data_IF_816842611367
#
_entry.id   IF_816842611367
#
_cell.length_a   1.000
_cell.length_b   1.000
_cell.length_c   1.000
_cell.angle_alpha   90.00
_cell.angle_beta   90.00
_cell.angle_gamma   90.00
#
_symmetry.space_group_name_H-M   'P 1'
#
loop_
_entity.id
_entity.type
_entity.pdbx_description
1 polymer ?
#
# COMPACT_ATOMS: atom_id res chain seq x y z
N UNK A 1 -16.08 26.85 -18.39
CA UNK A 1 -15.82 27.53 -17.12
C UNK A 1 -14.78 26.35 -16.14
N UNK A 2 -13.46 26.55 -15.72
CA UNK A 2 -12.84 26.09 -14.79
C UNK A 2 -13.70 25.99 -13.40
N UNK A 3 -14.07 25.30 -12.95
CA UNK A 3 -14.74 25.17 -11.16
C UNK A 3 -13.24 25.22 -10.52
N UNK A 4 -12.92 26.11 -10.41
CA UNK A 4 -11.80 25.87 -9.33
C UNK A 4 -12.44 25.19 -7.88
N UNK A 5 -12.21 23.80 -7.99
CA UNK A 5 -12.66 22.98 -6.82
C UNK A 5 -11.58 23.18 -5.76
N UNK A 6 -12.36 23.70 -4.21
CA UNK A 6 -11.18 23.78 -3.11
C UNK A 6 -10.58 22.46 -2.36
N UNK A 7 -9.61 22.69 -1.99
CA UNK A 7 -8.69 21.12 -1.64
C UNK A 7 -10.07 20.79 -0.23
N UNK A 8 -10.34 19.63 -0.40
CA UNK A 8 -11.17 19.34 0.32
C UNK A 8 -9.89 18.01 1.21
N UNK A 9 -10.16 17.91 2.46
CA UNK A 9 -8.96 16.87 3.28
C UNK A 9 -9.70 16.00 3.77
N UNK A 10 -9.68 14.94 4.13
CA UNK A 10 -9.60 13.69 5.59
C UNK A 10 -8.58 13.35 5.80
N UNK A 11 -8.11 13.51 6.96
CA UNK A 11 -6.99 12.98 7.21
C UNK A 11 -5.71 13.12 6.52
N UNK A 12 -5.49 12.37 5.93
CA UNK A 12 -3.83 12.16 4.87
C UNK A 12 -4.22 12.55 3.62
N UNK A 13 -5.49 12.19 3.17
CA UNK A 13 -5.84 12.64 1.85
C UNK A 13 -7.03 13.76 1.66
N UNK A 14 -6.76 13.92 0.26
CA UNK A 14 -6.98 15.35 -0.46
C UNK A 14 -7.72 15.01 -1.76
N UNK A 15 -8.68 15.61 -1.61
CA UNK A 15 -9.32 15.48 -3.49
C UNK A 15 -8.59 16.04 -4.87
N UNK A 16 -7.05 16.18 -4.76
CA UNK A 16 -6.00 16.80 -5.06
C UNK A 16 -5.61 15.87 -5.22
N UNK A 17 -5.56 14.55 -5.03
CA UNK A 17 -4.19 13.52 -5.26
C UNK A 17 -4.88 12.18 -5.85
N UNK A 18 -3.81 11.73 -7.29
CA UNK A 18 -4.66 10.33 -7.92
C UNK A 18 -4.46 9.27 -6.61
N UNK A 19 -5.93 8.95 -6.14
CA UNK A 19 -5.80 7.51 -5.24
C UNK A 19 -6.17 6.07 -5.83
N UNK A 20 -5.19 5.53 -5.36
CA UNK A 20 -5.66 3.57 -5.74
C UNK A 20 -6.01 3.39 -4.40
N UNK A 21 -7.24 2.83 -4.55
CA UNK A 21 -7.28 1.90 -2.97
C UNK A 21 -7.87 0.58 -3.51
N UNK A 22 -7.27 -0.56 -3.41
CA UNK A 22 -6.55 -1.58 -3.40
C UNK A 22 -7.58 -2.88 -2.14
N UNK A 23 -7.97 -3.67 -3.03
CA UNK A 23 -8.51 -4.86 -2.22
C UNK A 23 -10.35 -4.27 -1.22
N UNK A 24 -10.68 -3.37 -1.28
CA UNK A 24 -11.79 -2.95 -1.38
C UNK A 24 -12.77 -4.38 -0.79
N UNK A 25 -13.16 -4.64 0.14
CA UNK A 25 -14.41 -4.97 0.57
C UNK A 25 -15.50 -4.92 -0.01
N UNK A 26 -16.34 -4.35 0.76
CA UNK A 26 -17.36 -3.76 1.12
C UNK A 26 -17.33 -2.02 0.39
N UNK A 27 -16.35 -1.52 0.24
CA UNK A 27 -16.18 -0.56 -0.43
C UNK A 27 -16.27 0.71 0.55
N UNK A 28 -16.70 0.27 1.90
CA UNK A 28 -17.03 1.22 2.47
C UNK A 28 -16.05 2.51 3.58
N UNK A 29 -14.59 1.92 2.34
CA UNK A 29 -13.82 2.94 2.78
C UNK A 29 -13.04 4.02 1.71
N UNK A 30 -13.31 3.79 0.85
CA UNK A 30 -13.23 4.02 -0.32
C UNK A 30 -14.28 5.63 -0.73
N UNK A 31 -15.74 4.81 -0.28
CA UNK A 31 -17.07 6.28 -0.32
C UNK A 31 -16.81 6.92 1.08
N UNK A 32 -16.21 6.58 2.08
CA UNK A 32 -15.53 7.70 2.91
C UNK A 32 -14.99 8.63 2.25
N UNK A 33 -13.68 8.59 1.24
CA UNK A 33 -13.36 9.46 1.36
C UNK A 33 -13.74 10.11 0.15
N UNK A 34 -14.62 9.55 -0.73
CA UNK A 34 -15.35 10.07 -2.26
C UNK A 34 -16.86 10.82 -1.34
N UNK A 35 -16.89 11.10 -0.60
CA UNK A 35 -18.17 11.52 0.16
C UNK A 35 -17.10 12.71 0.91
N UNK A 36 -15.87 12.73 1.31
CA UNK A 36 -15.36 13.88 1.71
C UNK A 36 -14.80 14.82 0.63
N UNK A 37 -14.67 13.98 -0.37
CA UNK A 37 -14.43 14.92 -1.39
C UNK A 37 -15.47 15.95 -2.79
N UNK A 38 -16.70 15.51 -1.82
CA UNK A 38 -18.07 15.28 -2.83
C UNK A 38 -18.13 14.16 -4.41
N UNK A 39 -16.61 14.87 -5.09
CA UNK A 39 -16.31 14.05 -6.30
C UNK A 39 -15.10 13.67 -6.22
N UNK A 40 -15.11 12.37 -7.09
CA UNK A 40 -14.01 11.08 -6.83
C UNK A 40 -13.50 10.92 -8.29
N UNK A 41 -13.30 11.79 -9.25
CA UNK A 41 -12.97 11.46 -10.54
C UNK A 41 -11.28 10.83 -10.61
N UNK A 42 -10.78 11.12 -9.62
CA UNK A 42 -9.06 10.85 -8.92
C UNK A 42 -8.89 9.90 -8.81
N UNK A 43 -10.12 9.49 -8.43
CA UNK A 43 -9.83 7.85 -7.06
C UNK A 43 -10.17 6.71 -8.02
N UNK A 44 -9.77 5.31 -8.57
CA UNK A 44 -10.14 4.52 -8.31
C UNK A 44 -10.34 3.40 -7.25
N UNK A 45 -11.22 2.63 -7.16
CA UNK A 45 -11.33 1.79 -6.06
C UNK A 45 -11.74 -0.04 -6.47
N UNK A 46 -10.47 -0.99 -6.11
CA UNK A 46 -10.66 -2.00 -6.20
C UNK A 46 -10.67 -2.90 -5.68
N UNK A 47 -12.00 -4.18 -5.90
CA UNK A 47 -11.99 -5.53 -5.37
C UNK A 47 -10.77 -6.55 -5.76
N UNK A 48 -10.81 -7.81 -5.11
CA UNK A 48 -10.02 -8.81 -5.65
C UNK A 48 -11.04 -9.60 -6.43
N UNK A 49 -12.33 -9.41 -5.75
CA UNK A 49 -13.60 -10.62 -5.77
C UNK A 49 -14.35 -9.77 -7.08
N UNK A 50 -15.04 -10.50 -8.00
CA UNK A 50 -15.75 -10.63 -9.08
C UNK A 50 -17.03 -9.42 -8.30
N UNK A 51 -18.13 -8.68 -9.26
CA UNK A 51 -18.66 -8.27 -9.02
C UNK A 51 -20.01 -8.93 -8.25
N UNK A 52 -20.49 -10.11 -8.96
CA UNK A 52 -21.26 -11.02 -8.82
C UNK A 52 -21.00 -11.81 -7.70
N UNK A 53 -19.87 -12.02 -7.04
CA UNK A 53 -19.43 -11.98 -5.64
C UNK A 53 -19.84 -11.22 -4.52
N UNK A 54 -19.24 -10.24 -4.71
CA UNK A 54 -19.62 -8.92 -4.15
C UNK A 54 -20.61 -8.34 -3.58
N UNK A 55 -22.11 -8.60 -4.51
CA UNK A 55 -22.73 -8.71 -4.46
C UNK A 55 -24.12 -10.14 -3.36
N UNK A 56 -23.18 -11.01 -3.67
CA UNK A 56 -23.61 -11.99 -2.43
C UNK A 56 -22.55 -12.29 -0.88
N UNK A 57 -21.46 -11.44 -1.22
CA UNK A 57 -20.57 -11.69 0.22
C UNK A 57 -21.01 -10.65 0.87
N UNK A 58 -21.32 -9.19 0.09
CA UNK A 58 -21.20 -8.00 1.65
C UNK A 58 -22.60 -7.28 0.96
N UNK A 59 -23.31 -7.14 2.22
CA UNK A 59 -24.74 -6.59 2.03
C UNK A 59 -25.12 -5.14 1.27
N UNK A 60 -23.59 -4.40 1.40
CA UNK A 60 -23.68 -3.00 1.79
C UNK A 60 -22.83 -2.90 0.06
N UNK A 61 -21.97 -3.38 -0.01
CA UNK A 61 -21.22 -3.82 -1.79
C UNK A 61 -21.77 -2.72 -2.53
N UNK A 62 -22.78 -3.24 -2.88
CA UNK A 62 -23.28 -2.78 -4.15
C UNK A 62 -23.98 -1.17 -4.12
N UNK A 63 -24.52 -1.30 -3.15
CA UNK A 63 -25.23 0.52 -2.72
C UNK A 63 -23.95 1.41 -2.58
N UNK A 64 -22.66 0.89 -1.86
CA UNK A 64 -21.10 1.52 -1.99
C UNK A 64 -20.81 1.63 -3.61
N UNK A 65 -20.61 0.74 -4.00
CA UNK A 65 -20.19 1.04 -5.59
C UNK A 65 -21.25 1.99 -6.48
N UNK A 66 -22.46 1.28 -6.21
CA UNK A 66 -22.79 2.89 -6.86
C UNK A 66 -22.73 3.82 -6.58
N UNK A 67 -23.07 4.47 -5.60
CA UNK A 67 -22.41 5.82 -4.86
C UNK A 67 -21.39 6.43 -5.32
N UNK A 68 -19.86 5.41 -5.31
CA UNK A 68 -18.63 5.90 -6.16
C UNK A 68 -19.35 6.07 -7.54
N UNK A 69 -19.84 5.14 -8.27
CA UNK A 69 -20.05 5.24 -9.57
C UNK A 69 -20.75 6.47 -9.66
N UNK A 70 -21.59 6.69 -8.98
CA UNK A 70 -22.09 8.80 -9.18
C UNK A 70 -21.52 9.46 -8.54
N UNK A 71 -20.65 9.34 -7.71
CA UNK A 71 -19.14 10.31 -7.26
C UNK A 71 -18.27 10.32 -8.40
N UNK A 72 -18.28 9.34 -9.82
CA UNK A 72 -16.91 9.68 -11.04
C UNK A 72 -15.83 8.63 -10.21
N UNK A 73 -15.74 8.10 -9.05
CA UNK A 73 -14.86 6.82 -8.93
C UNK A 73 -14.59 5.93 -9.96
N UNK A 74 -13.88 5.29 -10.37
CA UNK A 74 -13.67 4.36 -10.94
C UNK A 74 -13.69 3.35 -10.60
N UNK A 75 -14.07 2.22 -10.55
CA UNK A 75 -14.48 1.01 -9.64
C UNK A 75 -14.24 -0.37 -10.89
N UNK A 76 -12.76 -1.09 -9.96
CA UNK A 76 -12.62 -2.17 -11.27
C UNK A 76 -12.49 -3.88 -9.93
N UNK A 77 -13.05 -4.57 -10.70
CA UNK A 77 -13.53 -5.70 -10.65
C UNK A 77 -12.24 -6.71 -10.51
N UNK A 78 -11.59 -7.94 -9.53
CA UNK A 78 -10.62 -9.04 -10.35
C UNK A 78 -8.90 -8.46 -10.33
N UNK A 79 -9.21 -7.21 -9.48
CA UNK A 79 -7.86 -6.81 -9.47
C UNK A 79 -7.07 -7.85 -8.18
N UNK A 80 -6.11 -8.54 -9.00
CA UNK A 80 -4.63 -9.00 -7.89
C UNK A 80 -3.62 -7.79 -7.76
N UNK A 81 -3.31 -7.99 -6.14
CA UNK A 81 -2.13 -7.05 -6.48
C UNK A 81 -0.31 -7.56 -7.09
N UNK A 82 -0.76 -8.88 -7.52
CA UNK A 82 0.58 -9.01 -8.01
C UNK A 82 0.43 -9.47 -9.21
N UNK A 83 -0.65 -8.52 -10.14
CA UNK A 83 -0.21 -8.25 -11.26
C UNK A 83 -0.88 -6.30 -11.62
N UNK A 84 -1.54 -5.84 -10.79
CA UNK A 84 -2.37 -4.62 -11.24
C UNK A 84 -1.36 -3.53 -11.73
N UNK A 85 0.19 -3.38 -11.49
CA UNK A 85 0.56 -2.88 -12.59
C UNK A 85 0.86 -3.15 -13.50
N UNK A 86 0.04 -3.98 -14.30
CA UNK A 86 0.16 -4.83 -15.67
C UNK A 86 -1.41 -4.53 -16.21
N UNK A 87 -2.44 -4.13 -15.33
CA UNK A 87 -3.54 -4.00 -15.54
C UNK A 87 -4.14 -3.16 -16.74
N UNK A 88 -4.93 -3.40 -17.56
CA UNK A 88 -5.15 -2.78 -18.76
C UNK A 88 -5.30 -1.20 -18.74
N UNK A 89 -6.38 -1.16 -17.39
CA UNK A 89 -6.73 0.19 -16.93
C UNK A 89 -5.75 1.04 -15.87
N UNK A 90 -4.59 0.31 -15.13
CA UNK A 90 -4.18 0.78 -14.34
C UNK A 90 -2.44 1.05 -14.84
N UNK A 91 -2.28 0.69 -16.36
CA UNK A 91 -0.65 0.38 -16.46
C UNK A 91 -0.05 1.65 -16.60
N UNK A 92 -0.72 2.38 -17.47
CA UNK A 92 0.01 3.87 -17.91
C UNK A 92 -0.55 4.96 -16.65
N UNK A 93 -1.30 4.68 -15.85
CA UNK A 93 -1.15 5.31 -14.19
C UNK A 93 -0.84 5.90 -13.43
N UNK A 94 -0.59 6.78 -12.71
CA UNK A 94 0.57 7.04 -11.86
C UNK A 94 -0.14 7.43 -10.59
N UNK A 95 -0.05 6.78 -9.69
CA UNK A 95 -0.86 7.41 -8.28
C UNK A 95 0.04 8.39 -6.88
N UNK A 96 -0.78 10.01 -6.81
CA UNK A 96 -0.10 10.26 -5.19
C UNK A 96 -0.01 8.77 -4.24
N UNK A 97 -1.52 8.39 -3.97
CA UNK A 97 -1.42 7.55 -2.89
C UNK A 97 -1.97 6.00 -3.60
N UNK A 98 -1.25 4.83 -2.92
CA UNK A 98 -1.76 3.88 -3.14
C UNK A 98 -2.35 2.99 -1.57
N UNK A 99 -3.40 3.26 -1.30
CA UNK A 99 -3.94 2.85 -0.29
C UNK A 99 -4.87 0.75 -0.23
N UNK A 100 -3.80 0.08 0.37
CA UNK A 100 -4.02 -1.16 1.14
C UNK A 100 -4.29 -1.22 2.57
N UNK A 101 -5.72 -1.38 2.99
CA UNK A 101 -6.41 -1.35 4.42
C UNK A 101 -6.33 -3.15 4.88
N UNK A 102 -5.91 -3.06 5.85
CA UNK A 102 -5.57 -4.49 6.93
C UNK A 102 -5.44 -5.55 5.47
N UNK A 103 -4.02 -5.80 4.53
CA UNK A 103 -4.05 -6.66 3.42
C UNK A 103 -4.18 -8.12 4.27
N UNK A 104 -5.03 -8.82 3.48
CA UNK A 104 -5.23 -10.37 3.90
C UNK A 104 -5.69 -12.03 3.10
N UNK A 105 -4.24 -12.79 2.85
CA UNK A 105 -4.10 -13.32 1.57
C UNK A 105 -5.68 -14.40 1.71
N UNK A 106 -6.39 -14.76 3.14
CA UNK A 106 -7.11 -16.01 3.39
C UNK A 106 -6.61 -16.75 4.29
N UNK A 107 -7.54 -17.71 4.21
CA UNK A 107 -6.99 -18.85 4.67
C UNK A 107 -6.31 -20.66 3.92
N UNK A 108 -5.27 -20.53 4.01
CA UNK A 108 -4.58 -21.80 3.03
C UNK A 108 -5.53 -22.95 3.11
N UNK A 109 -5.84 -23.15 4.54
CA UNK A 109 -6.38 -24.77 4.76
C UNK A 109 -8.00 -24.15 5.17
N UNK A 110 -8.65 -22.84 4.74
CA UNK A 110 -10.09 -22.45 5.10
C UNK A 110 -10.15 -22.67 7.03
N UNK A 111 -10.75 -22.98 7.24
CA UNK A 111 -11.33 -22.82 8.88
C UNK A 111 -10.20 -23.16 9.79
N UNK A 112 -9.52 -23.98 9.06
CA UNK A 112 -8.23 -24.93 10.13
C UNK A 112 -7.29 -24.10 10.37
N UNK A 113 -6.79 -23.11 9.19
CA UNK A 113 -5.63 -22.18 9.10
C UNK A 113 -5.63 -20.98 10.48
N UNK A 114 -4.69 -21.38 10.83
CA UNK A 114 -4.83 -19.45 11.80
C UNK A 114 -3.61 -18.69 11.62
N UNK A 115 -3.82 -17.72 12.29
CA UNK A 115 -3.16 -16.05 12.01
C UNK A 115 -2.22 -16.48 12.58
N UNK A 116 -1.02 -17.41 13.61
CA UNK A 116 -0.06 -17.72 14.35
C UNK A 116 0.51 -18.66 13.53
N UNK A 117 0.51 -19.41 12.24
CA UNK A 117 0.73 -20.32 11.75
C UNK A 117 1.80 -20.19 10.87
N UNK A 118 3.00 -20.44 11.06
CA UNK A 118 4.27 -20.07 10.05
C UNK A 118 3.84 -20.47 8.31
N UNK A 119 3.34 -20.91 8.28
CA UNK A 119 2.86 -21.35 6.34
C UNK A 119 1.97 -20.01 6.16
N UNK A 120 1.26 -19.91 7.10
CA UNK A 120 -0.18 -18.59 6.86
C UNK A 120 0.45 -17.56 7.15
N UNK A 121 1.99 -17.24 7.94
CA UNK A 121 2.31 -15.92 8.09
C UNK A 121 3.10 -15.92 6.86
N UNK A 122 3.63 -16.46 6.42
CA UNK A 122 4.61 -16.37 5.07
C UNK A 122 3.78 -16.21 3.47
N UNK A 123 2.40 -16.78 3.91
CA UNK A 123 1.22 -16.72 2.58
C UNK A 123 0.80 -15.00 2.46
N UNK A 124 0.67 -14.63 3.77
CA UNK A 124 0.44 -13.14 4.09
C UNK A 124 1.80 -12.00 3.93
N UNK A 125 3.02 -12.39 3.98
CA UNK A 125 4.12 -11.48 3.37
C UNK A 125 3.84 -12.16 1.94
N UNK A 126 3.71 -13.28 1.54
CA UNK A 126 3.96 -13.28 0.02
C UNK A 126 2.90 -12.19 -0.59
N UNK A 127 1.49 -11.83 -0.35
CA UNK A 127 0.37 -11.13 -0.76
C UNK A 127 1.49 -9.49 -0.59
N UNK A 128 1.54 -8.97 0.69
CA UNK A 128 2.33 -7.99 0.57
C UNK A 128 3.67 -7.62 -0.02
N UNK A 129 4.33 -8.62 0.10
CA UNK A 129 5.42 -8.12 -1.14
C UNK A 129 4.99 -8.12 -2.59
N UNK A 130 4.09 -9.16 -3.11
CA UNK A 130 4.02 -8.81 -4.09
C UNK A 130 3.22 -7.32 -4.31
N UNK A 131 2.37 -7.12 -3.95
CA UNK A 131 1.32 -5.73 -3.16
C UNK A 131 2.67 -4.54 -3.18
N UNK A 132 3.60 -4.40 -2.67
CA UNK A 132 4.82 -3.34 -2.64
C UNK A 132 5.49 -3.19 -3.88
N UNK A 133 6.12 -4.31 -4.58
CA UNK A 133 6.45 -4.82 -5.70
C UNK A 133 5.64 -4.13 -6.97
N UNK A 134 4.25 -4.29 -6.66
CA UNK A 134 3.44 -3.47 -7.94
C UNK A 134 3.15 -2.36 -8.02
N UNK A 135 2.67 -1.98 -6.61
CA UNK A 135 2.73 -1.00 -6.32
C UNK A 135 3.73 0.44 -6.15
N UNK A 136 4.95 -0.04 -5.97
CA UNK A 136 5.89 0.51 -6.48
C UNK A 136 5.88 1.19 -7.45
N UNK A 137 6.11 0.66 -8.89
CA UNK A 137 5.85 1.06 -10.35
C UNK A 137 4.70 2.00 -10.65
N UNK A 138 3.72 1.90 -10.03
CA UNK A 138 2.59 2.82 -9.87
C UNK A 138 2.50 3.85 -9.23
N UNK A 139 3.58 4.36 -8.56
CA UNK A 139 3.43 5.52 -7.79
C UNK A 139 3.75 6.61 -8.12
N UNK A 140 3.88 7.85 -8.51
CA UNK A 140 4.24 8.82 -8.44
C UNK A 140 5.61 9.12 -8.22
N UNK A 141 6.46 10.39 -8.77
CA UNK A 141 7.94 10.58 -7.89
C UNK A 141 7.90 10.93 -6.25
N UNK A 142 6.84 11.65 -5.92
CA UNK A 142 6.36 11.70 -4.34
C UNK A 142 5.28 11.14 -3.78
N UNK A 143 4.58 9.95 -4.37
CA UNK A 143 3.76 9.49 -4.15
C UNK A 143 4.13 8.30 -3.03
N UNK A 144 3.15 8.24 -2.37
CA UNK A 144 3.01 7.27 -1.05
C UNK A 144 2.35 6.47 -0.87
N UNK A 145 2.73 4.85 -0.61
CA UNK A 145 2.03 3.47 -0.33
C UNK A 145 1.77 3.53 0.87
N UNK A 146 -0.05 3.68 1.35
CA UNK A 146 -0.18 3.73 2.56
C UNK A 146 -1.00 2.24 2.73
N UNK A 147 -0.24 1.76 3.80
CA UNK A 147 -0.56 0.17 4.44
C UNK A 147 -1.17 0.05 5.81
N UNK A 148 -2.23 0.16 6.16
CA UNK A 148 -3.05 -0.29 7.17
C UNK A 148 -2.89 -1.29 7.99
N UNK A 149 -2.50 -1.88 8.88
CA UNK A 149 -2.30 -2.86 9.34
C UNK A 149 -1.71 -3.32 10.75
N UNK A 150 -2.12 -4.53 11.47
CA UNK A 150 -2.19 -4.27 13.36
C UNK A 150 -0.33 -4.60 13.45
N UNK A 151 -0.35 -3.92 14.73
CA UNK A 151 0.45 -3.89 15.34
C UNK A 151 1.46 -4.97 15.89
N UNK A 152 0.08 -6.10 16.62
CA UNK A 152 0.47 -6.99 17.98
C UNK A 152 0.79 -8.45 17.21
N UNK A 153 1.76 -9.33 17.75
CA UNK A 153 0.98 -10.79 17.01
C UNK A 153 -0.27 -11.49 16.93
N UNK A 154 -0.14 -12.22 16.54
CA UNK A 154 1.09 -12.44 15.12
C UNK A 154 0.95 -11.95 14.16
N UNK A 155 0.04 -10.60 14.02
CA UNK A 155 0.39 -9.72 13.01
C UNK A 155 1.49 -8.93 12.71
N UNK A 156 2.35 -8.65 14.07
CA UNK A 156 3.58 -7.91 13.78
C UNK A 156 4.59 -8.78 13.08
N UNK A 157 4.81 -10.32 12.79
CA UNK A 157 5.12 -11.38 12.41
C UNK A 157 5.39 -11.11 10.76
N UNK A 158 4.50 -10.61 10.11
CA UNK A 158 4.51 -9.84 8.68
C UNK A 158 5.50 -9.21 8.13
N UNK A 159 6.09 -8.62 9.37
CA UNK A 159 7.15 -7.63 9.01
C UNK A 159 7.07 -6.56 7.85
N UNK A 160 5.82 -6.13 7.86
CA UNK A 160 5.70 -5.27 6.15
C UNK A 160 6.61 -4.17 6.14
N UNK A 161 7.39 -3.74 7.16
CA UNK A 161 8.74 -2.59 6.84
C UNK A 161 9.88 -3.40 6.33
N UNK A 162 10.01 -4.67 6.54
CA UNK A 162 11.22 -5.39 6.20
C UNK A 162 11.00 -5.43 4.79
N UNK A 163 9.58 -5.69 4.50
CA UNK A 163 9.26 -6.48 2.94
C UNK A 163 8.89 -5.03 2.04
N UNK A 164 8.62 -4.17 2.49
CA UNK A 164 8.49 -2.49 1.80
C UNK A 164 10.10 -2.69 1.55
N UNK A 165 11.10 -2.61 2.63
CA UNK A 165 12.48 -2.32 2.00
C UNK A 165 13.45 -3.15 0.80
N UNK A 166 12.76 -4.65 1.54
CA UNK A 166 13.50 -5.44 0.20
C UNK A 166 12.59 -5.33 -1.46
N UNK A 167 11.52 -4.51 -1.04
CA UNK A 167 10.57 -4.10 -2.50
C UNK A 167 11.21 -2.58 -3.26
N UNK A 168 11.92 -2.19 -2.65
CA UNK A 168 13.18 -0.47 -2.52
C UNK A 168 12.11 0.43 -2.23
N UNK A 169 11.42 0.44 -1.21
CA UNK A 169 10.28 1.70 -0.67
C UNK A 169 11.48 1.33 1.02
N UNK A 170 10.74 2.79 1.20
CA UNK A 170 11.52 3.51 2.35
C UNK A 170 10.08 3.59 3.02
N UNK A 171 10.18 3.75 4.46
CA UNK A 171 8.97 3.78 5.49
C UNK A 171 9.26 5.07 5.66
N UNK A 172 8.62 6.53 5.75
CA UNK A 172 8.64 7.57 5.72
C UNK A 172 7.89 8.41 6.80
N UNK A 173 6.96 7.45 7.56
CA UNK A 173 6.13 7.79 8.83
C UNK A 173 5.08 6.61 8.85
N UNK A 174 4.80 6.99 10.25
CA UNK A 174 4.03 5.63 10.92
C UNK A 174 2.97 6.30 12.04
N UNK A 175 1.73 6.06 11.65
CA UNK A 175 0.97 6.96 12.79
C UNK A 175 -0.11 5.76 13.30
N UNK A 176 -0.94 5.94 14.66
CA UNK A 176 -1.96 5.21 14.80
C UNK A 176 -2.99 5.34 13.87
N UNK A 177 -3.84 4.04 13.50
CA UNK A 177 -4.98 3.95 12.91
C UNK A 177 -6.24 3.91 13.49
N UNK A 178 -6.62 4.66 13.33
CA UNK A 178 -8.36 4.84 14.08
C UNK A 178 -9.81 4.77 13.00
N UNK A 179 -10.88 3.28 13.19
CA UNK A 179 -11.67 3.42 12.07
C UNK A 179 -12.54 4.90 12.07
N UNK A 180 -12.37 5.35 13.73
CA UNK A 180 -13.83 6.68 13.96
C UNK A 180 -12.82 7.81 13.19
N UNK A 181 -12.06 7.72 12.66
CA UNK A 181 -11.43 9.23 11.98
C UNK A 181 -11.91 9.08 10.34
N UNK A 182 -12.61 8.23 9.89
CA UNK A 182 -13.10 7.74 8.94
C UNK A 182 -14.70 7.02 8.66
N UNK A 183 -15.78 8.36 9.09
CA UNK A 183 -16.94 7.74 9.40
C UNK A 183 -17.87 6.88 8.14
N UNK A 184 -18.35 5.98 8.59
CA UNK A 184 -19.30 4.76 7.48
C UNK A 184 -18.28 3.55 7.13
N UNK A 185 -16.55 4.22 7.73
CA UNK A 185 -16.10 2.63 7.02
C UNK A 185 -15.87 1.68 8.51
N UNK A 186 -16.28 0.08 7.39
CA UNK A 186 -16.77 -0.80 8.00
C UNK A 186 -15.40 -1.81 7.81
N UNK A 187 -14.47 -1.99 8.75
CA UNK A 187 -13.44 -3.16 8.39
C UNK A 187 -14.29 -4.55 8.61
N UNK A 188 -13.89 -4.74 6.95
CA UNK A 188 -15.03 -6.68 6.39
C UNK A 188 -14.28 -7.73 6.15
N UNK A 189 -14.18 -8.76 6.50
CA UNK A 189 -13.60 -9.75 6.56
C UNK A 189 -13.81 -10.48 5.06
N UNK A 190 -13.31 -11.18 4.59
CA UNK A 190 -13.07 -11.74 3.23
C UNK A 190 -12.97 -12.97 3.42
N UNK A 191 -12.61 -13.58 2.30
CA UNK A 191 -12.31 -15.79 2.29
C UNK A 191 -13.16 -16.57 3.11
N UNK A 192 -14.71 -16.54 2.60
CA UNK A 192 -15.62 -17.13 3.74
C UNK A 192 -16.27 -16.60 4.91
N UNK A 193 -15.64 -15.40 5.45
CA UNK A 193 -16.54 -15.23 6.53
C UNK A 193 -16.83 -13.25 6.38
N UNK A 194 -17.02 -13.35 4.84
CA UNK A 194 -18.04 -12.39 4.22
C UNK A 194 -18.53 -11.54 4.96
N UNK A 195 -18.84 -10.31 4.85
CA UNK A 195 -19.67 -9.02 5.69
C UNK A 195 -19.63 -8.97 7.23
N UNK A 196 -19.44 -9.99 8.10
CA UNK A 196 -18.55 -10.09 9.36
C UNK A 196 -16.89 -8.79 9.77
N UNK A 197 -17.08 -8.21 10.69
CA UNK A 197 -16.65 -6.97 11.20
C UNK A 197 -15.44 -8.06 12.02
N UNK A 198 -14.07 -7.27 11.96
CA UNK A 198 -13.00 -8.35 12.42
C UNK A 198 -12.27 -7.63 14.14
N UNK A 199 -12.05 -7.50 15.16
CA UNK A 199 -11.16 -7.08 15.71
C UNK A 199 -9.94 -6.18 14.97
N UNK A 200 -10.00 -4.77 15.18
CA UNK A 200 -9.41 -4.21 14.35
C UNK A 200 -8.14 -3.78 15.51
N UNK A 201 -7.90 -4.24 16.69
CA UNK A 201 -7.31 -3.95 17.73
C UNK A 201 -5.85 -3.20 17.61
N UNK A 202 -4.84 -2.79 18.43
CA UNK A 202 -3.50 -2.03 18.12
C UNK A 202 -3.32 -1.64 16.26
N UNK A 203 -3.07 -0.93 15.78
CA UNK A 203 -2.72 -0.85 14.65
C UNK A 203 -2.30 1.01 14.22
N UNK A 204 -1.62 0.50 12.56
CA UNK A 204 -1.30 2.11 12.58
C UNK A 204 -1.27 1.93 10.79
N UNK A 205 -1.22 3.07 10.30
CA UNK A 205 -1.26 2.97 8.67
C UNK A 205 0.70 3.70 8.72
N UNK A 206 0.84 2.96 8.13
CA UNK A 206 2.77 2.81 7.64
C UNK A 206 2.18 3.30 6.02
N UNK A 207 3.48 4.80 6.05
CA UNK A 207 4.00 5.39 4.63
C UNK A 207 4.87 5.15 3.93
N UNK A 208 4.89 4.37 3.33
CA UNK A 208 6.47 4.31 2.27
C UNK A 208 6.22 5.29 0.84
N UNK A 209 7.67 5.19 1.01
CA UNK A 209 7.89 6.37 -0.54
C UNK A 209 8.90 5.23 -1.27
N UNK A 210 9.17 5.56 -2.44
CA UNK A 210 10.16 5.53 -3.65
C UNK A 210 11.72 5.65 -2.53
N UNK A 211 12.84 4.76 -2.89
CA UNK A 211 13.97 5.14 -2.16
C UNK A 211 14.24 5.89 -3.76
N UNK A 212 14.62 6.76 -3.37
CA UNK A 212 15.28 8.00 -4.93
C UNK A 212 16.87 7.23 -4.38
N UNK A 213 17.30 6.48 -6.39
CA UNK A 213 18.20 6.08 -6.08
C UNK A 213 19.21 7.45 -6.07
N UNK A 214 20.11 7.82 -5.31
CA UNK A 214 21.55 8.49 -5.64
C UNK A 214 22.33 7.92 -6.90
N UNK A 215 21.68 8.66 -7.79
CA UNK A 215 22.52 8.35 -8.91
C UNK A 215 24.02 8.65 -8.88
N UNK A 216 24.85 7.70 -9.21
CA UNK A 216 26.25 8.02 -8.47
C UNK A 216 26.95 9.65 -10.24
N UNK A 217 27.08 10.46 -9.37
CA UNK A 217 27.64 11.58 -10.03
C UNK A 217 28.49 11.38 -11.40
N UNK A 218 28.09 11.31 -12.42
CA UNK A 218 28.74 10.75 -13.46
C UNK A 218 29.93 11.60 -13.28
N UNK A 219 31.20 10.87 -12.87
CA UNK A 219 32.54 12.05 -12.70
C UNK A 219 33.03 12.51 -13.95
N UNK A 220 33.05 13.71 -13.86
CA UNK A 220 33.70 14.51 -15.32
C UNK A 220 35.04 14.29 -14.96
N UNK A 221 35.99 13.65 -16.14
CA UNK A 221 36.76 13.31 -15.98
C UNK A 221 37.65 14.84 -16.72
N UNK A 222 38.41 15.23 -15.71
CA UNK A 222 39.16 16.47 -15.76
C UNK A 222 40.63 15.58 -16.18
N UNK A 223 40.93 16.46 -17.32
CA UNK A 223 42.25 15.94 -17.67
C UNK A 223 43.74 15.69 -16.99
N UNK A 224 44.55 14.90 -17.03
CA UNK A 224 45.62 14.61 -16.76
C UNK A 224 46.48 15.45 -16.86
N UNK A 225 47.17 16.59 -15.56
CA UNK A 225 48.18 17.13 -15.65
C UNK A 225 49.01 16.21 -14.55
N UNK A 226 50.15 16.02 -15.07
CA UNK A 226 50.90 15.34 -13.95
C UNK A 226 52.07 16.10 -12.79
N UNK A 227 52.15 15.94 -11.83
CA UNK A 227 53.92 15.87 -11.13
C UNK A 227 53.36 15.87 -9.32
N UNK A 228 54.27 15.18 -9.04
CA UNK A 228 55.12 15.29 -7.75
C UNK A 228 54.40 13.98 -6.48
N UNK A 229 55.16 13.61 -5.75
CA UNK A 229 54.95 12.72 -4.95
C UNK A 229 54.55 13.51 -3.53
N UNK A 230 53.51 12.80 -2.41
CA UNK A 230 53.51 12.63 -0.93
C UNK A 230 53.99 13.25 0.01
N UNK A 231 53.43 13.37 1.04
CA UNK A 231 53.56 12.76 2.22
C UNK A 231 52.30 12.67 2.98
N UNK A 232 52.09 11.31 3.60
CA UNK A 232 51.62 10.98 4.97
C UNK A 232 50.63 11.65 5.40
N UNK A 233 49.45 11.22 6.24
CA UNK A 233 49.27 11.18 7.44
C UNK A 233 47.95 10.54 7.51
N UNK A 234 47.65 10.10 9.04
CA UNK A 234 46.78 8.74 9.60
C UNK A 234 45.61 9.18 9.24
N UNK A 235 44.69 8.35 8.85
CA UNK A 235 43.39 8.10 9.60
C UNK A 235 42.63 7.03 9.22
N UNK A 236 42.13 5.77 10.05
CA UNK A 236 41.26 5.56 10.32
C UNK A 236 40.65 4.15 9.68
N UNK A 237 40.65 2.83 9.96
CA UNK A 237 40.12 1.93 9.27
C UNK A 237 38.57 1.93 9.93
N UNK A 238 37.54 2.32 9.42
CA UNK A 238 36.18 1.14 9.42
C UNK A 238 36.85 -0.07 8.25
N UNK A 239 36.33 -1.76 8.43
CA UNK A 239 34.68 -1.46 7.65
C UNK A 239 33.95 -2.70 8.73
N UNK A 240 33.00 -2.44 8.34
CA UNK A 240 32.06 -4.25 8.13
C UNK A 240 31.19 -4.45 8.66
N UNK A 241 29.84 -4.06 8.53
CA UNK A 241 28.92 -5.40 7.79
C UNK A 241 28.61 -6.80 7.34
N UNK A 242 27.82 -7.40 7.92
CA UNK A 242 26.88 -8.21 7.61
C UNK A 242 27.52 -9.63 8.49
N UNK A 243 26.53 -10.40 8.97
CA UNK A 243 26.43 -11.43 9.29
C UNK A 243 24.72 -11.50 9.15
N UNK A 244 24.06 -11.91 7.97
CA UNK A 244 22.65 -13.04 7.93
C UNK A 244 23.18 -14.87 7.99
N UNK A 245 22.83 -15.33 9.52
CA UNK A 245 23.22 -16.24 9.89
C UNK A 245 21.32 -16.71 8.97
N UNK A 246 21.65 -17.41 7.88
CA UNK A 246 20.76 -18.98 7.72
C UNK A 246 21.25 -19.32 9.06
N UNK A 247 20.14 -20.61 9.67
CA UNK A 247 20.29 -21.45 9.94
C UNK A 247 18.70 -22.60 10.77
N UNK A 248 18.18 -22.89 10.68
CA UNK A 248 17.40 -24.04 11.52
C UNK A 248 16.10 -24.65 10.59
#
# INVERSE_FOLDING_TARGET
MEVFSFERRIKNYSNYQNILLVGEGDFSFAICLARAFDFAANMVATSRDTRESLMVEYSKAMSNVEELESRECTVLHEVDVHYMSKHPCLINVRFDRIIYNFPHAGYLKGSRSCEREMYQIWYHQDLVRGFFENAREMLTRVGEIHVTHKTTYPFSEWNIVDLAYQAGLILVHKEPFSKWDYPGYENKRGAGMFDQTFPVGMCSTYKFAKMLDHSTTSGFHLGTTSSGPWPRYCGIWGPHCWIVAKLG
#
